data_IF_078856523467
#
_entry.id   IF_078856523467
#
_cell.length_a   1.000
_cell.length_b   1.000
_cell.length_c   1.000
_cell.angle_alpha   90.00
_cell.angle_beta   90.00
_cell.angle_gamma   90.00
#
_symmetry.space_group_name_H-M   'P 1'
#
loop_
_entity.id
_entity.type
_entity.pdbx_description
1 polymer ?
#
# COMPACT_ATOMS: atom_id res chain seq x y z
N UNK A 1 -55.35 29.89 -38.57
CA UNK A 1 -54.23 30.23 -37.42
C UNK A 1 -52.41 30.16 -37.65
N UNK A 2 -51.59 31.41 -37.89
CA UNK A 2 -50.52 31.36 -38.15
C UNK A 2 -49.76 31.06 -37.19
N UNK A 3 -48.87 29.80 -37.29
CA UNK A 3 -48.43 29.71 -36.24
C UNK A 3 -46.73 30.33 -36.17
N UNK A 4 -46.54 31.05 -35.18
CA UNK A 4 -45.72 32.14 -34.90
C UNK A 4 -44.41 31.13 -35.05
N UNK A 5 -43.48 30.53 -36.14
CA UNK A 5 -42.54 30.22 -36.12
C UNK A 5 -41.22 30.55 -35.22
N UNK A 6 -41.28 31.76 -35.00
CA UNK A 6 -40.37 32.16 -33.81
C UNK A 6 -40.58 32.07 -32.23
N UNK A 7 -41.65 31.71 -32.15
CA UNK A 7 -41.89 30.87 -30.59
C UNK A 7 -41.84 29.29 -30.68
N UNK A 8 -42.07 28.92 -31.30
CA UNK A 8 -41.44 27.51 -31.44
C UNK A 8 -39.94 27.28 -31.62
N UNK A 9 -39.18 28.27 -32.74
CA UNK A 9 -38.01 28.02 -32.33
C UNK A 9 -37.39 28.20 -31.35
N UNK A 10 -37.85 29.25 -30.42
CA UNK A 10 -37.01 29.43 -28.97
C UNK A 10 -37.41 28.22 -28.18
N UNK A 11 -38.88 27.98 -28.03
CA UNK A 11 -38.88 26.63 -27.46
C UNK A 11 -38.41 25.37 -27.58
N UNK A 12 -37.57 24.65 -29.14
CA UNK A 12 -36.98 23.99 -29.27
C UNK A 12 -35.45 24.65 -28.74
N UNK A 13 -35.26 25.51 -28.38
CA UNK A 13 -33.64 26.25 -27.24
C UNK A 13 -33.81 25.95 -26.03
N UNK A 14 -34.88 26.38 -25.89
CA UNK A 14 -35.25 26.14 -24.62
C UNK A 14 -35.02 24.49 -23.29
N UNK A 15 -35.37 23.21 -24.47
CA UNK A 15 -35.28 22.25 -24.56
C UNK A 15 -34.12 21.10 -24.92
N UNK A 16 -32.70 21.98 -25.15
CA UNK A 16 -31.43 21.57 -25.74
C UNK A 16 -30.64 21.14 -24.30
N UNK A 17 -31.52 21.82 -23.38
CA UNK A 17 -30.07 21.51 -21.74
C UNK A 17 -30.67 20.52 -20.97
N UNK A 18 -31.20 19.39 -21.48
CA UNK A 18 -31.39 18.19 -20.55
C UNK A 18 -29.84 17.26 -20.49
N UNK A 19 -28.96 18.46 -20.00
CA UNK A 19 -27.58 17.81 -19.76
C UNK A 19 -28.38 16.07 -19.16
N UNK A 20 -27.88 15.22 -19.08
CA UNK A 20 -27.67 13.78 -19.09
C UNK A 20 -26.69 13.94 -17.71
N UNK A 21 -26.87 14.24 -16.11
CA UNK A 21 -25.88 14.08 -15.46
C UNK A 21 -25.34 12.21 -15.92
N UNK A 22 -23.97 12.50 -16.13
CA UNK A 22 -23.55 11.25 -15.76
C UNK A 22 -22.28 11.65 -14.79
N UNK A 23 -23.34 11.82 -13.98
CA UNK A 23 -22.50 11.37 -12.32
C UNK A 23 -21.91 10.19 -11.86
N UNK A 24 -20.49 10.00 -12.35
CA UNK A 24 -19.89 8.84 -12.12
C UNK A 24 -18.67 8.92 -12.47
N UNK A 25 -17.66 9.67 -12.90
CA UNK A 25 -16.32 10.02 -13.36
C UNK A 25 -15.88 11.11 -12.77
N UNK A 26 -15.43 10.98 -11.43
CA UNK A 26 -14.25 11.76 -10.65
C UNK A 26 -13.40 12.56 -11.75
N UNK A 27 -13.02 13.97 -12.08
CA UNK A 27 -12.42 14.52 -13.07
C UNK A 27 -11.25 15.09 -12.30
N UNK A 28 -10.19 15.15 -12.52
CA UNK A 28 -9.23 16.00 -12.02
C UNK A 28 -8.28 16.95 -13.41
N UNK A 29 -8.15 18.02 -13.23
CA UNK A 29 -7.10 18.90 -14.75
C UNK A 29 -8.15 17.92 -15.82
N UNK A 30 -9.32 17.89 -16.19
CA UNK A 30 -9.68 17.54 -17.10
C UNK A 30 -9.72 16.30 -17.60
N UNK A 31 -8.82 15.31 -16.76
CA UNK A 31 -8.37 13.68 -16.91
C UNK A 31 -9.55 12.90 -16.05
N UNK A 32 -9.83 12.07 -16.72
CA UNK A 32 -10.98 10.68 -16.13
C UNK A 32 -10.05 10.18 -14.71
N UNK A 33 -10.30 10.67 -13.51
CA UNK A 33 -9.68 10.17 -11.98
C UNK A 33 -10.63 8.52 -12.26
N UNK A 34 -9.93 6.97 -12.39
CA UNK A 34 -10.16 5.98 -11.57
C UNK A 34 -10.04 5.40 -10.39
N UNK A 35 -11.26 5.83 -9.68
CA UNK A 35 -10.81 5.08 -8.12
C UNK A 35 -10.38 3.53 -8.17
N UNK A 36 -9.57 3.17 -8.12
CA UNK A 36 -9.09 2.02 -8.03
C UNK A 36 -9.27 1.95 -6.75
N UNK A 37 -10.17 0.40 -6.58
CA UNK A 37 -10.35 -0.16 -4.82
C UNK A 37 -8.84 -0.30 -4.37
N UNK A 38 -9.45 0.27 -3.30
CA UNK A 38 -8.20 -0.19 -2.30
C UNK A 38 -7.99 -1.48 -2.43
N UNK A 39 -6.66 -2.52 -2.72
CA UNK A 39 -6.10 -3.44 -2.77
C UNK A 39 -5.83 -4.17 -1.28
N UNK A 40 -5.70 -5.36 -1.07
CA UNK A 40 -5.77 -6.12 -0.23
C UNK A 40 -4.86 -5.69 0.87
N UNK A 41 -5.60 -5.85 2.59
CA UNK A 41 -5.40 -5.16 3.91
C UNK A 41 -4.70 -3.79 3.30
N UNK A 42 -5.11 -3.01 2.27
CA UNK A 42 -4.42 -1.34 2.67
C UNK A 42 -5.72 -0.42 3.38
N UNK A 43 -6.51 -1.16 4.47
CA UNK A 43 -7.05 -0.27 5.53
C UNK A 43 -5.01 -0.50 6.58
N UNK A 44 -5.88 0.04 7.69
CA UNK A 44 -4.62 0.74 8.81
C UNK A 44 -4.60 -0.71 9.11
N UNK A 45 -3.43 -1.55 8.82
CA UNK A 45 -3.12 -2.76 9.30
C UNK A 45 -3.24 -2.76 10.66
N UNK A 46 -4.05 -3.97 11.11
CA UNK A 46 -4.43 -4.28 12.71
C UNK A 46 -3.30 -4.34 13.19
N UNK A 47 -1.96 -4.60 13.21
CA UNK A 47 -0.85 -4.98 13.32
C UNK A 47 -0.40 -3.77 13.88
N UNK A 48 -0.29 -2.22 13.37
CA UNK A 48 -0.19 -1.04 14.03
C UNK A 48 -0.85 -0.59 15.72
N UNK A 49 -2.12 -1.38 15.40
CA UNK A 49 -2.96 -1.04 17.05
C UNK A 49 -2.07 -2.03 17.67
N UNK A 50 -1.76 -3.33 17.11
CA UNK A 50 -1.00 -3.89 18.20
C UNK A 50 0.24 -3.67 18.63
N UNK A 51 0.89 -3.09 18.20
CA UNK A 51 2.91 -2.47 18.13
C UNK A 51 2.00 -1.28 18.70
N UNK A 52 0.84 -0.56 18.90
CA UNK A 52 0.74 0.44 19.87
C UNK A 52 0.09 0.49 21.56
N UNK A 53 -0.49 -1.15 21.17
CA UNK A 53 -1.13 -1.70 22.65
C UNK A 53 0.10 -2.43 23.02
N UNK A 54 1.10 -3.10 22.74
CA UNK A 54 2.15 -3.91 23.04
C UNK A 54 3.28 -3.51 24.66
N UNK A 55 2.74 -1.99 24.08
CA UNK A 55 3.67 -1.76 25.49
C UNK A 55 2.79 0.42 26.11
N UNK A 56 3.04 0.21 27.33
CA UNK A 56 2.89 1.23 28.18
C UNK A 56 3.56 2.65 27.79
N UNK A 57 3.03 3.75 26.96
CA UNK A 57 3.38 5.15 27.01
C UNK A 57 3.93 5.59 25.68
N UNK A 58 4.98 6.26 25.62
CA UNK A 58 5.63 7.29 24.24
C UNK A 58 6.22 6.40 23.48
N UNK A 59 7.07 5.51 23.61
CA UNK A 59 7.55 3.90 23.07
C UNK A 59 7.10 3.74 22.27
N UNK A 60 6.30 2.77 22.71
CA UNK A 60 4.99 1.92 20.82
C UNK A 60 4.23 2.88 20.76
N UNK A 61 3.89 4.00 21.55
CA UNK A 61 2.98 5.09 20.48
C UNK A 61 3.56 5.67 19.19
N UNK A 62 5.05 5.90 19.45
CA UNK A 62 5.88 6.40 18.60
C UNK A 62 6.58 5.26 17.57
N UNK A 63 6.99 4.18 18.25
CA UNK A 63 6.95 3.17 17.03
C UNK A 63 5.90 2.72 16.34
N UNK A 64 4.73 2.29 16.73
CA UNK A 64 3.11 2.37 15.77
C UNK A 64 3.42 3.58 14.85
N UNK A 65 3.25 4.80 14.99
CA UNK A 65 3.64 6.01 14.36
C UNK A 65 4.80 5.91 12.99
N UNK A 66 5.68 5.45 13.41
CA UNK A 66 6.47 5.23 12.60
C UNK A 66 6.19 3.66 11.86
N UNK A 67 5.41 2.57 12.03
CA UNK A 67 5.17 1.58 11.41
C UNK A 67 4.32 2.15 9.71
N UNK A 68 3.80 3.23 9.88
CA UNK A 68 3.15 3.80 8.84
C UNK A 68 4.37 3.63 7.70
N UNK A 69 5.05 4.54 7.53
CA UNK A 69 5.92 4.90 6.77
C UNK A 69 6.61 3.74 6.14
N UNK A 70 7.29 2.50 6.37
CA UNK A 70 7.95 1.89 5.53
C UNK A 70 7.36 0.36 4.90
N UNK A 71 6.06 0.73 5.00
CA UNK A 71 5.00 0.01 4.35
C UNK A 71 4.50 0.44 3.21
N UNK A 72 4.61 1.45 3.11
CA UNK A 72 4.77 2.62 1.95
C UNK A 72 5.38 2.10 0.90
N UNK A 73 4.70 2.23 -0.82
CA UNK A 73 5.29 1.67 -1.77
C UNK A 73 6.90 2.27 -2.24
N UNK A 74 7.34 3.62 -2.09
CA UNK A 74 8.31 4.31 -2.27
C UNK A 74 9.63 3.91 -1.18
N UNK A 75 9.07 3.59 -0.02
CA UNK A 75 10.05 3.49 1.09
C UNK A 75 11.57 1.82 0.22
N UNK A 76 12.77 2.04 1.20
CA UNK A 76 13.26 0.87 0.69
C UNK A 76 12.81 -0.27 0.86
N UNK A 77 13.35 -1.50 0.14
CA UNK A 77 12.90 -2.52 0.12
C UNK A 77 13.15 -3.19 1.98
N UNK A 78 14.22 -2.56 2.71
CA UNK A 78 14.81 -3.36 3.42
C UNK A 78 13.81 -2.60 4.89
N UNK A 79 13.66 -0.89 4.75
CA UNK A 79 12.84 -0.48 5.80
C UNK A 79 11.91 -1.02 6.76
N UNK A 80 11.17 -1.79 6.33
CA UNK A 80 10.01 -2.71 7.36
C UNK A 80 10.73 -3.30 7.98
N UNK A 81 11.54 -4.65 7.64
CA UNK A 81 12.66 -5.42 8.36
C UNK A 81 13.10 -4.56 9.54
N UNK A 82 13.97 -3.45 8.91
CA UNK A 82 14.44 -2.51 10.08
C UNK A 82 14.08 -2.21 10.82
N UNK A 83 12.59 -1.44 10.75
CA UNK A 83 12.17 -1.12 12.12
C UNK A 83 11.19 -2.25 12.58
N UNK A 84 11.10 -3.86 12.23
CA UNK A 84 10.42 -4.72 13.09
C UNK A 84 11.79 -5.08 13.89
N UNK A 85 12.95 -5.01 13.36
CA UNK A 85 14.37 -5.05 14.13
C UNK A 85 14.05 -4.26 15.50
N UNK A 86 14.21 -3.15 15.31
CA UNK A 86 13.61 -1.56 15.91
C UNK A 86 12.72 -2.08 17.03
N UNK A 87 11.71 -2.52 16.74
CA UNK A 87 10.82 -2.91 17.58
C UNK A 87 10.96 -4.09 18.66
N UNK A 88 12.28 -5.11 18.27
CA UNK A 88 12.43 -6.05 19.03
C UNK A 88 13.50 -5.33 19.78
N UNK A 89 14.62 -4.45 19.33
CA UNK A 89 15.85 -3.98 20.55
C UNK A 89 15.10 -3.94 21.21
N UNK A 90 13.71 -2.26 21.11
CA UNK A 90 13.18 -1.93 21.75
C UNK A 90 12.68 -2.15 22.98
N UNK A 91 11.76 -3.63 22.78
CA UNK A 91 11.59 -4.60 23.90
C UNK A 91 12.41 -5.01 24.58
N UNK A 92 13.59 -4.81 24.63
CA UNK A 92 14.78 -5.50 25.64
C UNK A 92 14.68 -5.14 26.86
N UNK A 93 14.03 -3.50 26.97
CA UNK A 93 13.98 -3.01 28.09
C UNK A 93 12.99 -2.93 28.71
N UNK A 94 12.01 -4.01 28.57
CA UNK A 94 10.00 -4.06 29.70
C UNK A 94 10.70 -5.50 30.46
N UNK A 95 10.05 -6.10 30.94
CA UNK A 95 9.26 -7.07 31.39
C UNK A 95 9.15 -7.61 30.43
N UNK A 96 9.39 -9.15 30.88
CA UNK A 96 9.13 -9.96 30.12
C UNK A 96 7.90 -10.57 29.14
N UNK A 97 7.13 -9.78 29.70
CA UNK A 97 5.51 -10.14 29.02
C UNK A 97 5.63 -8.61 28.54
N UNK A 98 5.80 -7.88 28.68
CA UNK A 98 6.00 -6.41 27.73
C UNK A 98 6.58 -6.74 26.85
N UNK A 99 7.67 -7.17 26.71
CA UNK A 99 8.57 -8.17 25.52
C UNK A 99 8.11 -8.71 24.82
N UNK A 100 7.68 -9.91 25.30
CA UNK A 100 7.24 -10.97 24.31
C UNK A 100 5.79 -10.45 23.85
N UNK A 101 4.84 -9.24 24.15
CA UNK A 101 4.19 -8.88 23.40
C UNK A 101 4.65 -7.95 21.92
N UNK A 102 6.08 -7.53 22.57
CA UNK A 102 6.80 -6.46 21.26
C UNK A 102 6.96 -7.07 20.01
N UNK A 103 7.69 -8.36 20.92
CA UNK A 103 8.09 -9.24 19.84
C UNK A 103 7.09 -10.00 19.07
N UNK A 104 5.95 -10.29 19.17
CA UNK A 104 4.74 -10.93 18.49
C UNK A 104 4.53 -9.88 17.35
N UNK A 105 4.28 -8.05 18.12
CA UNK A 105 3.82 -7.56 17.13
C UNK A 105 5.11 -7.51 16.36
N UNK A 106 6.41 -7.26 16.23
CA UNK A 106 7.30 -7.29 15.37
C UNK A 106 7.08 -8.67 14.18
N UNK A 107 7.10 -9.35 15.13
CA UNK A 107 6.80 -10.77 13.65
C UNK A 107 5.44 -10.52 12.86
N UNK A 108 4.60 -10.07 13.73
CA UNK A 108 3.60 -9.59 12.54
C UNK A 108 3.74 -8.77 11.41
N UNK A 109 4.16 -7.93 12.10
CA UNK A 109 4.39 -6.39 11.37
C UNK A 109 5.30 -6.77 10.53
N UNK A 110 6.24 -7.68 10.69
CA UNK A 110 7.38 -7.73 9.63
C UNK A 110 6.67 -8.78 8.01
N UNK A 111 5.39 -9.79 8.16
CA UNK A 111 4.59 -9.99 7.51
C UNK A 111 3.50 -9.20 6.59
N UNK A 112 3.10 -8.19 7.36
CA UNK A 112 2.13 -7.37 7.29
C UNK A 112 2.89 -6.66 5.38
N UNK A 113 1.51 -6.71 4.72
CA UNK A 113 1.51 -6.30 3.33
C UNK A 113 2.13 -4.79 3.30
N UNK A 114 3.11 -4.93 2.23
CA UNK A 114 3.89 -3.41 1.49
C UNK A 114 3.21 -3.23 0.72
N UNK A 115 2.48 -1.84 0.19
CA UNK A 115 2.05 -1.34 -0.94
C UNK A 115 2.79 -1.57 -2.02
N UNK A 116 2.19 -1.47 -3.11
CA UNK A 116 2.88 -1.41 -4.46
C UNK A 116 1.99 -1.11 -5.27
N UNK A 117 2.53 -0.01 -6.29
CA UNK A 117 1.36 0.98 -7.18
C UNK A 117 1.51 0.00 -8.15
N UNK A 118 0.21 0.02 -9.04
CA UNK A 118 -0.06 -0.74 -10.25
C UNK A 118 0.65 -0.12 -11.46
N UNK A 119 1.23 -0.92 -12.19
CA UNK A 119 1.91 -0.27 -13.34
C UNK A 119 0.72 0.42 -14.51
N UNK A 120 0.65 1.40 -14.34
CA UNK A 120 -0.54 2.27 -14.85
C UNK A 120 0.14 2.28 -16.53
N UNK A 121 1.27 2.32 -16.95
CA UNK A 121 1.58 1.64 -18.27
C UNK A 121 1.01 0.98 -19.10
N UNK A 122 0.09 -0.15 -18.73
CA UNK A 122 -0.47 -1.31 -19.56
C UNK A 122 -2.39 -1.04 -19.11
N UNK A 123 -2.99 -1.51 -19.98
CA UNK A 123 -4.70 -1.19 -19.73
C UNK A 123 -5.31 -2.65 -20.52
N UNK A 124 -5.43 -3.52 -19.06
CA UNK A 124 -5.68 -2.56 -17.81
C UNK A 124 -4.61 -2.71 -17.12
N UNK A 125 -4.42 -1.76 -16.02
CA UNK A 125 -2.87 -2.07 -15.44
C UNK A 125 -2.51 -3.53 -14.53
N UNK A 126 -1.37 -3.22 -14.65
CA UNK A 126 -0.64 -4.79 -14.30
C UNK A 126 -0.63 -4.55 -12.65
N UNK A 127 -0.86 -5.78 -11.82
CA UNK A 127 -0.80 -5.20 -10.65
C UNK A 127 0.68 -6.22 -10.10
N UNK A 128 1.90 -5.96 -9.20
CA UNK A 128 3.16 -5.79 -8.80
C UNK A 128 3.21 -6.30 -7.41
N UNK A 129 4.04 -7.03 -7.22
CA UNK A 129 4.74 -7.61 -6.19
C UNK A 129 5.62 -6.52 -5.57
N UNK A 130 5.70 -6.69 -4.17
CA UNK A 130 6.78 -5.61 -3.48
C UNK A 130 7.77 -6.78 -3.81
N UNK A 131 9.35 -5.95 -3.75
CA UNK A 131 10.78 -6.97 -3.81
C UNK A 131 11.15 -6.85 -2.08
N UNK A 132 12.20 -7.72 -2.46
CA UNK A 132 12.41 -8.73 -0.38
C UNK A 132 13.48 -7.89 -0.53
N UNK A 133 12.93 -7.58 1.12
CA UNK A 133 14.79 -7.37 1.79
C UNK A 133 16.09 -8.34 1.11
N UNK A 134 17.11 -7.84 1.24
CA UNK A 134 18.28 -9.04 0.84
C UNK A 134 19.53 -8.74 1.70
N UNK A 135 18.73 -8.29 3.29
CA UNK A 135 20.20 -8.12 4.20
C UNK A 135 19.43 -9.30 5.39
N UNK A 136 20.24 -9.75 5.99
CA UNK A 136 19.81 -10.67 7.09
C UNK A 136 19.72 -10.04 8.35
N UNK A 137 18.38 -9.98 8.87
CA UNK A 137 17.47 -9.43 10.21
C UNK A 137 18.66 -9.56 11.52
N UNK A 138 18.68 -8.16 11.92
CA UNK A 138 19.42 -8.40 12.95
C UNK A 138 19.26 -9.03 14.67
N UNK A 139 17.71 -9.10 14.67
CA UNK A 139 16.79 -10.17 15.27
C UNK A 139 16.63 -11.76 14.96
N UNK A 140 16.97 -12.71 15.43
CA UNK A 140 16.60 -13.97 15.26
C UNK A 140 15.31 -14.55 15.07
N UNK A 141 14.55 -13.61 15.55
CA UNK A 141 12.51 -13.99 15.62
C UNK A 141 12.46 -13.52 14.34
N UNK A 142 12.87 -12.60 13.02
CA UNK A 142 12.84 -12.38 12.06
C UNK A 142 13.24 -13.19 10.79
N UNK A 143 13.94 -14.52 11.21
CA UNK A 143 14.59 -14.79 10.28
C UNK A 143 13.85 -15.45 9.47
N UNK A 144 14.04 -16.00 8.07
CA UNK A 144 13.01 -16.42 7.18
C UNK A 144 11.27 -15.90 6.84
N UNK A 145 11.60 -14.78 8.04
CA UNK A 145 10.25 -14.02 7.51
C UNK A 145 10.35 -12.62 6.35
N UNK A 146 9.20 -13.03 5.28
CA UNK A 146 9.25 -12.01 4.28
C UNK A 146 7.55 -11.41 4.34
N UNK A 147 7.58 -9.69 3.89
CA UNK A 147 6.33 -9.38 3.62
C UNK A 147 5.37 -9.99 2.89
N UNK A 148 3.89 -10.21 3.43
CA UNK A 148 2.94 -10.38 2.24
C UNK A 148 3.17 -9.62 0.94
N UNK A 149 2.64 -10.34 0.26
CA UNK A 149 1.97 -10.22 -1.43
C UNK A 149 0.93 -10.39 -1.44
N UNK A 150 0.63 -9.44 -2.05
CA UNK A 150 -1.33 -9.55 -2.69
C UNK A 150 -1.37 -10.60 -3.51
N UNK A 151 -1.92 -11.66 -3.27
CA UNK A 151 -2.12 -12.73 -3.68
C UNK A 151 -2.75 -12.77 -5.70
N UNK A 152 -3.67 -11.53 -5.46
CA UNK A 152 -4.12 -10.85 -7.00
C UNK A 152 -2.99 -10.46 -8.32
N UNK A 153 -1.16 -10.24 -7.64
CA UNK A 153 -0.77 -9.75 -8.33
C UNK A 153 -0.36 -10.54 -8.97
N UNK A 154 0.41 -10.04 -10.38
CA UNK A 154 1.29 -10.64 -10.95
C UNK A 154 2.64 -11.57 -10.37
N UNK A 155 2.62 -13.25 -10.26
CA UNK A 155 3.80 -13.75 -9.34
C UNK A 155 4.82 -13.23 -10.26
N UNK A 156 5.08 -12.95 -11.61
CA UNK A 156 6.73 -12.63 -12.17
C UNK A 156 6.65 -11.27 -12.63
N UNK A 157 6.06 -10.25 -11.79
CA UNK A 157 6.19 -9.27 -11.77
C UNK A 157 6.54 -8.11 -10.03
N UNK A 158 7.24 -7.58 -10.04
CA UNK A 158 7.80 -6.67 -8.96
C UNK A 158 8.12 -5.31 -9.08
N UNK A 159 7.54 -4.26 -8.04
CA UNK A 159 7.76 -3.53 -8.45
C UNK A 159 9.30 -2.55 -7.20
N UNK A 160 10.33 -2.25 -7.77
CA UNK A 160 11.73 -1.66 -7.43
C UNK A 160 11.16 -0.49 -7.21
N UNK A 161 11.59 0.22 -5.67
CA UNK A 161 11.78 1.57 -5.42
C UNK A 161 12.39 2.27 -5.26
N UNK A 162 14.01 1.94 -5.81
CA UNK A 162 14.87 2.27 -5.73
C UNK A 162 14.81 2.70 -7.39
N UNK A 163 14.91 1.87 -8.70
CA UNK A 163 14.86 2.07 -9.89
C UNK A 163 13.12 2.86 -10.16
N UNK A 164 11.94 2.94 -9.72
CA UNK A 164 10.91 3.28 -9.52
C UNK A 164 10.13 2.72 -10.91
N UNK A 165 10.39 1.25 -11.10
CA UNK A 165 10.35 0.70 -12.25
C UNK A 165 9.95 -0.85 -11.86
N UNK A 166 9.06 -1.40 -12.91
CA UNK A 166 8.85 -3.32 -12.82
C UNK A 166 10.33 -3.54 -13.19
N UNK A 167 9.99 -4.74 -12.19
CA UNK A 167 11.23 -5.53 -12.26
C UNK A 167 10.77 -7.03 -12.57
N UNK A 168 11.28 -8.22 -13.25
CA UNK A 168 10.67 -9.28 -13.40
C UNK A 168 11.50 -10.31 -12.64
N UNK A 169 10.90 -11.32 -12.01
CA UNK A 169 11.31 -12.22 -11.37
C UNK A 169 12.42 -12.68 -12.00
N UNK A 170 13.59 -12.81 -11.05
CA UNK A 170 15.00 -13.34 -11.36
C UNK A 170 15.70 -12.33 -11.97
N UNK A 171 15.30 -11.15 -12.49
CA UNK A 171 16.21 -10.32 -12.95
C UNK A 171 16.81 -9.29 -11.81
N UNK A 172 16.82 -9.96 -10.85
CA UNK A 172 17.59 -9.35 -9.99
C UNK A 172 17.46 -10.06 -8.57
N UNK A 173 18.36 -10.09 -7.84
CA UNK A 173 18.50 -10.76 -6.06
C UNK A 173 17.10 -10.69 -5.47
N UNK A 174 16.52 -9.17 -5.31
CA UNK A 174 15.54 -9.01 -4.54
C UNK A 174 13.90 -9.36 -4.84
N UNK A 175 14.30 -10.06 -6.09
CA UNK A 175 12.73 -10.89 -6.43
C UNK A 175 12.48 -12.10 -6.24
N UNK A 176 13.58 -12.42 -5.44
CA UNK A 176 13.58 -13.82 -4.39
C UNK A 176 13.71 -13.22 -3.05
N UNK A 177 12.99 -14.25 -1.63
CA UNK A 177 13.50 -14.15 -0.40
C UNK A 177 14.94 -13.97 -0.18
N UNK A 178 15.19 -13.18 0.74
CA UNK A 178 16.59 -13.79 1.23
C UNK A 178 17.20 -15.15 1.92
N UNK A 179 18.03 -15.44 1.40
CA UNK A 179 18.69 -17.12 1.27
C UNK A 179 17.73 -17.85 0.81
N UNK A 180 16.57 -17.78 -0.17
CA UNK A 180 16.30 -19.35 -0.65
C UNK A 180 14.60 -18.65 -0.71
#
# INVERSE_FOLDING_TARGET
MKANFGFIALMALSAASQVFGRERIFERDGNAVYLHPRRFGQEQPAVLEKIRNACPGEVCGTLAGQAITPLLAAQPECSQQDLADDIIDASKQFDAATQAAMVAAAIEYRQAEKNTPPDFTTNPPTLRNSVFCQQAPRNPELIGLVQAQDPANDPDLFFDPALRATVVRGSQANTAPFAG
#
